data_IF_471709621124
#
_entry.id   IF_471709621124
#
_cell.length_a   1.000
_cell.length_b   1.000
_cell.length_c   1.000
_cell.angle_alpha   90.00
_cell.angle_beta   90.00
_cell.angle_gamma   90.00
#
_symmetry.space_group_name_H-M   'P 1'
#
loop_
_entity.id
_entity.type
_entity.pdbx_description
1 polymer ?
#
# COMPACT_ATOMS: atom_id res chain seq x y z
N UNK A 1 5.58 12.94 1.94
CA UNK A 1 4.26 12.67 0.83
C UNK A 1 4.51 12.05 -0.48
N UNK A 2 5.75 12.58 -1.48
CA UNK A 2 6.31 12.46 -2.44
C UNK A 2 6.33 11.11 -2.30
N UNK A 3 6.94 10.10 -1.20
CA UNK A 3 7.46 8.97 -1.24
C UNK A 3 6.56 8.47 -1.45
N UNK A 4 5.81 8.06 -0.64
CA UNK A 4 4.15 8.06 -0.46
C UNK A 4 3.26 8.08 -1.92
N UNK A 5 3.68 8.85 -2.37
CA UNK A 5 2.65 8.71 -3.58
C UNK A 5 3.45 8.42 -4.75
N UNK A 6 5.15 7.58 -4.66
CA UNK A 6 5.99 7.07 -5.77
C UNK A 6 5.72 5.35 -4.89
N UNK A 7 6.05 5.11 -3.81
CA UNK A 7 4.83 4.02 -3.21
C UNK A 7 3.68 3.63 -3.97
N UNK A 8 2.92 4.34 -3.88
CA UNK A 8 1.29 4.11 -4.16
C UNK A 8 1.58 3.66 -5.90
N UNK A 9 2.44 4.90 -6.23
CA UNK A 9 2.43 4.53 -7.89
C UNK A 9 2.85 3.60 -8.76
N UNK A 10 3.69 2.79 -7.71
CA UNK A 10 4.65 1.48 -8.16
C UNK A 10 3.99 0.43 -7.92
N UNK A 11 3.26 0.73 -6.27
CA UNK A 11 2.37 -0.80 -6.04
C UNK A 11 0.87 -0.62 -7.24
N UNK A 12 0.56 0.33 -7.83
CA UNK A 12 -0.95 0.38 -8.74
C UNK A 12 -0.07 -0.52 -10.06
N UNK A 13 1.04 0.02 -10.51
CA UNK A 13 2.03 -0.51 -11.78
C UNK A 13 2.24 -2.20 -11.50
N UNK A 14 2.51 -2.22 -9.88
CA UNK A 14 3.31 -3.80 -9.83
C UNK A 14 1.77 -4.83 -9.88
N UNK A 15 0.63 -4.37 -9.63
CA UNK A 15 -0.55 -4.73 -9.28
C UNK A 15 -1.62 -4.98 -10.82
N UNK A 16 -0.93 -4.14 -11.50
CA UNK A 16 -1.74 -4.05 -12.57
C UNK A 16 -3.27 -3.76 -12.63
N UNK A 17 -3.94 -3.29 -11.38
CA UNK A 17 -5.26 -2.83 -11.20
C UNK A 17 -5.68 -1.80 -10.41
N UNK A 18 -7.14 -1.02 -10.61
CA UNK A 18 -7.79 -0.23 -10.40
C UNK A 18 -7.81 0.02 -8.86
N UNK A 19 -7.66 -1.42 -8.15
CA UNK A 19 -8.06 -1.83 -6.87
C UNK A 19 -6.88 -1.51 -6.18
N UNK A 20 -6.50 0.03 -6.00
CA UNK A 20 -5.43 0.24 -5.07
C UNK A 20 -5.50 1.59 -4.28
N UNK A 21 -5.36 1.38 -3.40
CA UNK A 21 -5.84 2.54 -2.59
C UNK A 21 -4.91 3.32 -1.56
N UNK A 22 -5.08 4.34 -1.54
CA UNK A 22 -4.13 4.63 -0.55
C UNK A 22 -5.04 5.65 1.16
N UNK A 23 -4.76 5.30 2.52
CA UNK A 23 -5.60 5.50 3.35
C UNK A 23 -4.31 6.31 4.66
N UNK A 24 -4.97 7.65 5.13
CA UNK A 24 -3.85 8.22 6.26
C UNK A 24 -5.06 7.74 7.38
N UNK A 25 -3.71 7.43 8.16
CA UNK A 25 -4.58 6.71 10.18
C UNK A 25 -4.13 7.85 10.63
N UNK A 26 -4.18 7.60 11.90
CA UNK A 26 -3.72 8.59 12.96
C UNK A 26 -2.13 8.82 12.87
N UNK A 27 -1.55 9.83 13.83
CA UNK A 27 -0.38 9.78 13.98
C UNK A 27 0.64 10.00 12.49
N UNK A 28 0.35 10.67 11.27
CA UNK A 28 0.86 10.27 9.97
C UNK A 28 1.38 8.97 9.33
N UNK A 29 0.62 7.82 10.02
CA UNK A 29 0.84 6.94 9.31
C UNK A 29 -0.13 6.34 7.91
N UNK A 30 0.53 5.80 6.96
CA UNK A 30 0.10 5.82 5.69
C UNK A 30 -0.22 4.09 5.46
N UNK A 31 -0.88 3.95 4.91
CA UNK A 31 -1.38 2.54 4.50
C UNK A 31 -1.72 2.49 2.73
N UNK A 32 -0.51 1.65 2.28
CA UNK A 32 -0.89 1.33 0.64
C UNK A 32 -1.47 0.07 0.49
N UNK A 33 -2.66 -0.25 0.23
CA UNK A 33 -3.66 -1.50 0.22
C UNK A 33 -3.24 -1.93 -0.92
N UNK A 34 -3.25 -2.51 -1.82
CA UNK A 34 -3.33 -3.50 -2.74
C UNK A 34 -4.39 -4.66 -2.50
N UNK A 35 -5.07 -4.43 -3.96
CA UNK A 35 -6.19 -6.12 -3.51
C UNK A 35 -6.07 -6.85 -4.98
N UNK A 36 -5.45 -7.52 -4.46
CA UNK A 36 -4.62 -9.33 -5.25
C UNK A 36 -4.94 -10.51 -4.24
N UNK A 37 -5.61 -11.44 -5.32
CA UNK A 37 -5.21 -12.73 -4.80
C UNK A 37 -4.11 -13.25 -5.03
N UNK A 38 -2.96 -13.65 -4.86
CA UNK A 38 -1.98 -14.27 -5.13
C UNK A 38 -0.94 -14.80 -3.52
N UNK A 39 -0.29 -15.13 -3.62
CA UNK A 39 0.81 -16.33 -2.49
C UNK A 39 1.29 -15.33 -2.18
N UNK A 40 1.32 -15.95 -0.72
CA UNK A 40 2.22 -14.76 0.55
C UNK A 40 3.72 -14.45 0.15
N UNK A 41 4.48 -15.52 -0.40
CA UNK A 41 5.78 -15.52 -1.42
C UNK A 41 5.71 -14.43 -2.05
N UNK A 42 4.62 -14.03 -3.10
CA UNK A 42 4.36 -13.09 -4.22
C UNK A 42 4.02 -11.71 -3.43
N UNK A 43 3.10 -11.78 -2.71
CA UNK A 43 3.30 -10.31 -1.36
C UNK A 43 4.52 -9.92 -1.33
N UNK A 44 5.07 -10.77 -0.83
CA UNK A 44 6.30 -10.39 0.26
C UNK A 44 7.31 -9.48 -1.03
N UNK A 45 7.95 -10.13 -2.69
CA UNK A 45 8.27 -9.65 -3.14
C UNK A 45 7.58 -7.98 -4.10
N UNK A 46 5.91 -7.90 -3.73
CA UNK A 46 5.57 -6.91 -3.92
C UNK A 46 5.75 -5.72 -3.41
N UNK A 47 5.42 -6.20 -1.81
CA UNK A 47 5.85 -4.91 -0.60
C UNK A 47 7.13 -4.80 -1.17
N UNK A 48 8.37 -5.83 -1.53
CA UNK A 48 9.35 -5.24 -1.26
C UNK A 48 9.74 -3.87 -2.35
N UNK A 49 9.28 -4.87 -3.71
CA UNK A 49 9.59 -3.69 -4.45
C UNK A 49 9.14 -2.27 -4.61
N UNK A 50 7.88 -2.15 -3.36
CA UNK A 50 7.20 -1.22 -3.16
C UNK A 50 8.03 -0.16 -1.83
N UNK A 51 8.30 -0.81 -1.00
CA UNK A 51 9.14 -0.20 -0.13
C UNK A 51 10.50 0.24 -0.48
N UNK A 52 11.41 -0.22 -1.51
CA UNK A 52 12.20 -0.23 -2.25
C UNK A 52 11.92 1.61 -2.70
N UNK A 53 11.13 1.39 -3.85
CA UNK A 53 10.67 2.50 -3.95
C UNK A 53 10.45 3.70 -3.23
N UNK A 54 9.72 3.59 -2.14
CA UNK A 54 9.56 4.93 -1.01
C UNK A 54 11.12 5.15 -0.82
N UNK A 55 12.40 4.55 -0.47
CA UNK A 55 13.49 4.59 -0.01
C UNK A 55 14.15 5.16 -0.86
N UNK A 56 13.95 5.01 -1.95
CA UNK A 56 14.51 6.59 -3.13
C UNK A 56 14.54 8.00 -2.46
N UNK A 57 13.19 7.81 -2.16
CA UNK A 57 12.95 9.38 -1.80
C UNK A 57 13.11 9.52 -0.52
N UNK A 58 13.53 9.01 0.47
CA UNK A 58 13.91 9.14 2.18
C UNK A 58 14.18 8.24 2.80
N UNK A 59 14.64 8.31 4.21
CA UNK A 59 15.07 7.22 5.08
C UNK A 59 13.90 6.61 6.04
N UNK A 60 13.22 7.77 6.60
CA UNK A 60 11.74 6.93 7.42
C UNK A 60 10.43 7.67 7.13
N UNK A 61 9.74 6.70 7.06
CA UNK A 61 8.15 6.73 6.63
C UNK A 61 7.16 5.95 7.99
N UNK A 62 6.67 6.69 8.14
CA UNK A 62 5.32 5.60 9.26
C UNK A 62 4.39 5.40 7.92
N UNK A 63 4.98 3.89 6.95
CA UNK A 63 4.24 3.61 6.07
C UNK A 63 3.73 1.99 6.28
N UNK A 64 2.48 1.30 5.90
CA UNK A 64 1.73 0.55 6.00
C UNK A 64 1.44 -0.29 4.42
N UNK A 65 2.73 -1.30 3.77
CA UNK A 65 2.31 -1.94 2.82
C UNK A 65 1.07 -3.42 2.84
N UNK A 66 -0.56 -3.12 2.48
CA UNK A 66 -1.00 -4.19 2.76
C UNK A 66 -1.52 -5.04 1.10
N UNK A 67 -1.43 -6.40 1.28
CA UNK A 67 -1.84 -7.08 0.00
C UNK A 67 -2.66 -8.34 0.32
N UNK A 68 -3.93 -7.69 -0.20
CA UNK A 68 -5.28 -8.43 0.51
C UNK A 68 -6.15 -9.23 -0.48
N UNK A 69 -6.98 -10.06 -0.20
CA UNK A 69 -8.09 -10.29 -1.11
C UNK A 69 -9.41 -9.30 -0.73
N UNK A 70 -10.51 -9.49 -1.41
CA UNK A 70 -11.62 -8.13 -1.84
C UNK A 70 -12.25 -8.50 -0.39
N UNK A 71 -12.73 -10.05 -0.40
CA UNK A 71 -13.45 -9.76 1.35
C UNK A 71 -12.52 -9.54 2.38
N UNK A 72 -11.54 -9.60 2.52
CA UNK A 72 -10.19 -9.36 3.93
C UNK A 72 -10.56 -7.47 3.40
N UNK A 73 -10.39 -7.27 2.26
CA UNK A 73 -10.34 -5.31 2.51
C UNK A 73 -11.47 -4.49 2.99
N UNK A 74 -12.49 -5.29 2.46
CA UNK A 74 -14.20 -4.93 2.94
C UNK A 74 -14.28 -5.06 5.05
N UNK A 75 -13.69 -5.88 5.24
CA UNK A 75 -13.37 -6.20 6.72
C UNK A 75 -12.50 -4.88 7.72
N UNK A 76 -11.21 -4.51 7.04
CA UNK A 76 -10.14 -3.79 7.38
C UNK A 76 -10.31 -1.96 6.99
N UNK A 77 -11.08 -1.84 5.63
CA UNK A 77 -11.09 -0.49 5.16
C UNK A 77 -11.28 0.62 6.67
N UNK A 78 -12.44 0.49 7.27
CA UNK A 78 -12.85 1.57 8.08
C UNK A 78 -11.94 1.84 9.19
N UNK A 79 -10.91 0.52 9.39
CA UNK A 79 -9.98 0.92 10.77
C UNK A 79 -8.89 1.37 10.29
N UNK A 80 -8.51 1.80 8.77
CA UNK A 80 -7.08 2.21 8.16
C UNK A 80 -7.52 4.10 7.80
N UNK A 81 -8.02 4.38 8.27
CA UNK A 81 -8.50 6.07 9.07
C UNK A 81 -9.25 6.38 7.32
N UNK A 82 -9.04 7.57 6.83
CA UNK A 82 -9.39 8.53 5.73
C UNK A 82 -9.17 7.91 4.38
N UNK A 83 -9.49 7.48 3.73
CA UNK A 83 -9.22 7.58 2.27
C UNK A 83 -8.66 8.52 1.47
N UNK A 84 -7.71 9.07 0.52
CA UNK A 84 -7.07 9.89 0.26
C UNK A 84 -6.92 9.36 -1.40
N UNK A 85 -6.60 8.44 -2.20
CA UNK A 85 -6.30 8.16 -2.91
C UNK A 85 -7.32 6.36 -3.05
#
# INVERSE_FOLDING_TARGET
MEAIKAGYSKLKEIIDSKEVYLFKGEDEEYYLVGIKETSCAEKSKIIDKVLDEIYKHGEEFFVTVIITSKENFEKIKDSLGTRIL
#
